data_IF_931504912032
#
_entry.id   IF_931504912032
#
_cell.length_a   1.000
_cell.length_b   1.000
_cell.length_c   1.000
_cell.angle_alpha   90.00
_cell.angle_beta   90.00
_cell.angle_gamma   90.00
#
_symmetry.space_group_name_H-M   'P 1'
#
loop_
_entity.id
_entity.type
_entity.pdbx_description
1 polymer ?
#
# COMPACT_ATOMS: atom_id res chain seq x y z
N UNK A 1 21.18 -3.34 37.10
CA UNK A 1 20.19 -2.60 36.80
C UNK A 1 19.86 -2.82 34.96
N UNK A 2 18.82 -3.95 34.72
CA UNK A 2 18.67 -4.03 33.61
C UNK A 2 18.15 -2.76 32.74
N UNK A 3 18.32 -1.99 31.97
CA UNK A 3 17.48 -0.94 31.13
C UNK A 3 16.57 -2.26 30.78
N UNK A 4 15.44 -2.25 31.12
CA UNK A 4 13.69 -2.56 30.50
C UNK A 4 13.95 -1.21 29.11
N UNK A 5 14.61 -1.94 28.14
CA UNK A 5 14.25 -1.67 26.97
C UNK A 5 12.78 -1.85 26.62
N UNK A 6 11.46 -0.78 27.12
CA UNK A 6 9.95 -1.02 26.38
C UNK A 6 10.24 -1.76 25.11
N UNK A 7 10.97 -1.31 24.24
CA UNK A 7 10.77 -1.93 22.67
C UNK A 7 11.25 -3.05 22.35
N UNK A 8 12.17 -3.70 22.86
CA UNK A 8 12.97 -4.80 23.30
C UNK A 8 12.09 -6.21 22.86
N UNK A 9 11.17 -6.21 23.44
CA UNK A 9 9.55 -7.33 23.69
C UNK A 9 8.46 -6.97 23.00
N UNK A 10 8.37 -8.17 21.62
CA UNK A 10 7.16 -8.17 21.24
C UNK A 10 5.59 -7.88 22.05
N UNK A 11 6.15 -8.25 23.39
CA UNK A 11 4.68 -7.91 23.73
C UNK A 11 4.59 -6.64 25.20
N UNK A 12 5.41 -5.66 24.74
CA UNK A 12 5.75 -4.34 25.14
C UNK A 12 4.41 -3.27 25.20
N UNK A 13 4.05 -3.95 24.27
CA UNK A 13 2.81 -2.88 23.74
C UNK A 13 1.88 -3.50 24.34
N UNK A 14 1.65 -4.57 24.52
CA UNK A 14 0.51 -5.47 25.12
C UNK A 14 0.43 -5.12 26.81
N UNK A 15 1.42 -4.75 27.38
CA UNK A 15 1.67 -4.73 28.56
C UNK A 15 2.34 -2.93 28.76
N UNK A 16 1.73 -2.03 27.82
CA UNK A 16 1.95 -0.32 27.92
C UNK A 16 0.43 -0.18 28.79
N UNK A 17 0.35 1.00 29.67
CA UNK A 17 -1.09 1.59 29.86
C UNK A 17 -2.03 1.50 29.10
N UNK A 18 -3.12 1.38 29.15
CA UNK A 18 -4.14 1.47 28.43
C UNK A 18 -4.51 3.20 27.41
N UNK A 19 -3.87 4.09 27.95
CA UNK A 19 -3.55 4.86 27.00
C UNK A 19 -2.35 5.49 25.98
N UNK A 20 -1.52 4.46 26.32
CA UNK A 20 -0.19 4.46 25.44
C UNK A 20 -0.72 3.36 24.21
N UNK A 21 -1.42 2.44 24.21
CA UNK A 21 -1.72 1.03 23.55
C UNK A 21 -3.03 1.95 23.00
N UNK A 22 -3.93 2.74 23.16
CA UNK A 22 -5.26 3.35 22.41
C UNK A 22 -4.12 4.60 21.46
N UNK A 23 -3.31 5.09 22.05
CA UNK A 23 -2.53 6.10 21.11
C UNK A 23 -1.95 5.57 19.99
N UNK A 24 -1.15 4.43 20.24
CA UNK A 24 -0.96 3.44 19.57
C UNK A 24 -1.87 2.84 18.12
N UNK A 25 -2.63 2.70 18.50
CA UNK A 25 -3.69 1.80 17.63
C UNK A 25 -4.28 2.78 16.87
N UNK A 26 -4.75 4.08 17.16
CA UNK A 26 -5.24 5.37 16.62
C UNK A 26 -4.08 5.86 15.86
N UNK A 27 -2.92 5.44 16.31
CA UNK A 27 -1.82 6.32 15.04
C UNK A 27 -1.73 4.90 13.80
N UNK A 28 -1.54 3.76 14.24
CA UNK A 28 -1.52 2.50 13.20
C UNK A 28 -2.61 2.90 12.36
N UNK A 29 -3.85 3.17 12.50
CA UNK A 29 -5.46 3.15 11.71
C UNK A 29 -5.68 4.36 10.99
N UNK A 30 -4.53 5.38 11.73
CA UNK A 30 -5.14 6.46 11.18
C UNK A 30 -3.91 6.67 9.65
N UNK A 31 -2.44 5.95 9.82
CA UNK A 31 -1.64 5.82 8.45
C UNK A 31 -1.78 4.75 7.48
N UNK A 32 -2.38 3.85 8.42
CA UNK A 32 -3.68 2.69 7.39
C UNK A 32 -4.00 3.38 6.56
N UNK A 33 -5.30 4.14 6.99
CA UNK A 33 -6.55 4.69 6.20
C UNK A 33 -5.91 6.21 5.40
N UNK A 34 -4.82 6.80 5.94
CA UNK A 34 -4.33 7.12 5.00
C UNK A 34 -3.81 6.70 3.57
N UNK A 35 -2.85 5.60 3.94
CA UNK A 35 -2.38 5.18 3.03
C UNK A 35 -3.64 4.76 2.14
N UNK A 36 -4.02 3.69 2.48
CA UNK A 36 -5.53 2.93 1.60
C UNK A 36 -6.44 4.21 0.92
N UNK A 37 -6.14 5.44 1.40
CA UNK A 37 -6.90 6.78 0.66
C UNK A 37 -5.95 7.06 -0.24
N UNK A 38 -4.62 7.50 -0.18
CA UNK A 38 -4.07 7.58 -1.74
C UNK A 38 -3.33 6.61 -2.70
N UNK A 39 -3.31 5.19 -2.10
CA UNK A 39 -3.78 3.88 -2.89
C UNK A 39 -5.46 4.61 -3.95
N UNK A 40 -6.35 4.99 -3.55
CA UNK A 40 -7.69 5.09 -3.93
C UNK A 40 -7.64 6.21 -4.76
N UNK A 41 -6.72 7.47 -4.49
CA UNK A 41 -6.67 8.86 -5.77
C UNK A 41 -6.03 8.33 -6.30
N UNK A 42 -4.44 7.57 -5.82
CA UNK A 42 -3.54 7.38 -7.01
C UNK A 42 -4.45 6.37 -8.38
N UNK A 43 -5.04 5.23 -7.85
CA UNK A 43 -5.94 4.47 -8.86
C UNK A 43 -6.80 5.19 -9.46
N UNK A 44 -7.68 6.11 -9.13
CA UNK A 44 -8.48 7.16 -9.74
C UNK A 44 -7.49 7.99 -11.04
N UNK A 45 -6.91 8.18 -10.40
CA UNK A 45 -5.76 9.25 -11.46
C UNK A 45 -5.37 8.64 -12.36
N UNK A 46 -4.58 7.24 -11.76
CA UNK A 46 -3.80 6.23 -13.22
C UNK A 46 -5.20 6.00 -14.36
N UNK A 47 -6.41 5.60 -13.79
CA UNK A 47 -7.75 5.20 -14.44
C UNK A 47 -7.83 6.80 -15.23
N UNK A 48 -7.56 8.04 -15.01
CA UNK A 48 -8.01 9.17 -15.61
C UNK A 48 -7.11 9.42 -17.22
N UNK A 49 -5.62 8.49 -16.96
CA UNK A 49 -4.29 9.06 -17.65
C UNK A 49 -5.03 8.26 -19.52
N UNK A 50 -5.29 8.97 -20.49
CA UNK A 50 -5.28 8.35 -22.07
C UNK A 50 -4.49 7.55 -22.41
N UNK A 51 -5.34 6.75 -22.67
CA UNK A 51 -4.28 5.51 -23.33
C UNK A 51 -3.62 4.03 -22.08
N UNK A 52 -4.22 4.60 -21.02
CA UNK A 52 -3.58 3.71 -19.87
C UNK A 52 -3.83 2.36 -20.15
N UNK A 53 -4.97 1.61 -21.04
CA UNK A 53 -5.22 0.52 -21.91
C UNK A 53 -4.74 -0.09 -22.31
N UNK A 54 -3.62 0.63 -23.14
CA UNK A 54 -2.55 0.30 -24.10
C UNK A 54 -1.40 -0.18 -23.30
N UNK A 55 -1.42 0.79 -22.31
CA UNK A 55 0.14 0.56 -21.22
C UNK A 55 -0.29 -0.64 -20.35
N UNK A 56 -1.41 -1.04 -20.21
CA UNK A 56 -1.65 -1.89 -19.07
C UNK A 56 -1.73 -3.10 -20.13
N UNK A 57 -2.34 -2.92 -21.43
CA UNK A 57 -2.48 -4.56 -22.01
C UNK A 57 -0.63 -4.91 -22.59
N UNK A 58 0.25 -3.82 -22.47
CA UNK A 58 1.79 -4.32 -22.94
C UNK A 58 2.27 -5.06 -21.55
N UNK A 59 2.05 -4.59 -20.50
CA UNK A 59 2.18 -5.35 -19.37
C UNK A 59 1.73 -6.65 -19.35
N UNK A 60 -0.01 -6.80 -19.51
CA UNK A 60 0.17 -8.13 -19.55
C UNK A 60 0.54 -9.15 -20.41
N UNK A 61 0.45 -8.44 -21.68
CA UNK A 61 0.11 -9.59 -22.97
C UNK A 61 1.59 -10.75 -23.54
N UNK A 62 2.39 -10.47 -22.61
CA UNK A 62 3.40 -11.14 -22.91
C UNK A 62 4.27 -11.47 -21.45
N UNK A 63 3.99 -13.16 -21.51
CA UNK A 63 4.37 -13.81 -20.42
C UNK A 63 5.97 -13.28 -19.92
N UNK A 64 6.91 -12.52 -20.24
CA UNK A 64 7.99 -12.16 -20.14
C UNK A 64 7.56 -10.82 -19.57
N UNK A 65 7.13 -9.72 -20.13
CA UNK A 65 6.41 -8.57 -19.50
C UNK A 65 6.16 -8.37 -18.19
N UNK A 66 5.09 -9.73 -17.83
CA UNK A 66 4.74 -10.00 -16.44
C UNK A 66 5.40 -10.11 -15.72
N UNK A 67 6.60 -11.03 -15.57
CA UNK A 67 7.46 -11.83 -15.25
C UNK A 67 8.40 -10.45 -14.79
N UNK A 68 8.52 -9.47 -15.66
CA UNK A 68 9.95 -8.23 -15.01
C UNK A 68 8.87 -7.45 -14.22
N UNK A 69 7.70 -6.93 -14.99
CA UNK A 69 6.40 -6.63 -13.97
C UNK A 69 6.62 -6.95 -12.27
N UNK A 70 6.20 -8.19 -12.28
CA UNK A 70 6.53 -9.06 -10.77
C UNK A 70 7.84 -8.49 -10.05
N UNK A 71 9.25 -8.83 -10.96
CA UNK A 71 10.14 -8.25 -10.43
C UNK A 71 10.53 -6.98 -9.94
N UNK A 72 10.41 -6.03 -10.80
CA UNK A 72 10.35 -4.79 -10.22
C UNK A 72 9.42 -4.21 -9.38
N UNK A 73 8.10 -5.35 -9.11
CA UNK A 73 7.65 -5.23 -7.73
C UNK A 73 8.39 -5.64 -6.71
N UNK A 74 8.64 -6.56 -6.84
CA UNK A 74 9.67 -7.22 -6.21
C UNK A 74 10.64 -6.14 -5.19
N UNK A 75 11.82 -5.86 -6.31
CA UNK A 75 12.22 -4.91 -6.24
C UNK A 75 12.27 -3.54 -5.34
N UNK A 76 10.99 -3.17 -6.31
CA UNK A 76 10.67 -1.76 -5.29
C UNK A 76 9.99 -2.41 -4.34
N UNK A 77 9.19 -3.60 -3.34
CA UNK A 77 8.69 -3.45 -2.06
C UNK A 77 9.84 -3.54 -1.35
N UNK A 78 10.85 -4.33 -1.78
CA UNK A 78 12.31 -4.52 -0.79
C UNK A 78 13.42 -2.91 -0.57
N UNK A 79 13.07 -2.60 -0.99
CA UNK A 79 13.73 -1.13 -1.17
C UNK A 79 12.51 -0.29 -0.12
N UNK A 80 11.45 -0.50 -0.60
CA UNK A 80 10.37 0.69 0.08
C UNK A 80 10.47 -0.24 1.51
N UNK A 81 10.22 -1.41 2.11
CA UNK A 81 10.39 -1.94 3.50
C UNK A 81 11.81 -1.84 4.37
N UNK A 82 12.70 -1.43 3.35
CA UNK A 82 14.07 -1.47 4.13
C UNK A 82 13.87 0.46 4.47
N UNK A 83 13.19 1.13 3.67
CA UNK A 83 13.04 2.33 3.76
C UNK A 83 12.26 2.94 4.63
N UNK A 84 10.72 2.09 5.07
CA UNK A 84 9.98 2.17 6.15
C UNK A 84 10.94 1.34 7.48
N UNK A 85 11.40 0.21 7.65
CA UNK A 85 12.27 -0.17 8.46
C UNK A 85 13.66 0.54 9.26
N UNK A 86 13.84 1.54 8.51
CA UNK A 86 14.80 2.34 8.99
C UNK A 86 14.83 3.56 9.91
N UNK A 87 16.01 3.01 10.69
CA UNK A 87 16.04 3.88 12.25
C UNK A 87 16.55 5.79 11.83
N UNK A 88 16.70 5.64 10.52
CA UNK A 88 17.76 7.24 9.97
C UNK A 88 16.95 8.52 9.85
N UNK A 89 15.56 8.41 9.63
CA UNK A 89 14.92 9.41 9.72
C UNK A 89 13.24 9.03 9.36
N UNK A 90 12.24 9.85 10.39
CA UNK A 90 10.25 9.69 9.77
C UNK A 90 9.91 10.01 8.44
N UNK A 91 11.39 11.14 7.48
CA UNK A 91 11.07 11.25 5.92
C UNK A 91 11.27 10.22 5.30
N UNK A 92 12.45 8.87 5.59
CA UNK A 92 12.79 7.96 4.95
C UNK A 92 11.23 6.90 4.69
N UNK A 93 10.68 6.91 6.23
CA UNK A 93 9.87 6.10 6.78
C UNK A 93 8.69 6.35 5.80
N UNK A 94 8.39 7.51 5.33
CA UNK A 94 7.23 7.94 5.13
C UNK A 94 7.77 8.05 3.16
N UNK A 95 8.69 7.89 2.69
CA UNK A 95 8.88 7.76 1.42
C UNK A 95 9.19 6.06 1.43
N UNK A 96 9.79 5.08 1.95
CA UNK A 96 9.17 4.18 1.51
C UNK A 96 7.53 3.56 1.72
N UNK A 97 6.70 4.13 2.73
CA UNK A 97 5.52 3.92 2.53
C UNK A 97 4.88 4.03 1.31
N UNK A 98 5.10 5.46 0.67
CA UNK A 98 4.77 6.14 -0.43
C UNK A 98 5.16 4.99 -1.65
N UNK A 99 6.25 4.69 -2.12
CA UNK A 99 7.12 3.96 -2.29
C UNK A 99 6.71 2.66 -2.84
N UNK A 100 5.65 2.04 -1.49
CA UNK A 100 5.01 1.09 -1.57
C UNK A 100 3.33 1.07 -2.03
N UNK A 101 2.95 1.89 -2.05
CA UNK A 101 1.43 2.61 -2.65
C UNK A 101 1.81 2.85 -3.94
N UNK A 102 2.85 3.13 -4.57
CA UNK A 102 3.07 3.10 -5.83
C UNK A 102 3.03 2.03 -6.39
N UNK A 103 3.74 1.29 -5.87
CA UNK A 103 4.74 -0.01 -6.59
C UNK A 103 2.75 -0.98 -7.10
N UNK A 104 2.30 -0.83 -5.12
CA UNK A 104 1.18 -1.80 -4.92
C UNK A 104 -0.07 -1.09 -6.02
N UNK A 105 -0.19 0.56 -6.40
CA UNK A 105 -1.24 0.77 -7.33
C UNK A 105 -0.78 0.49 -8.96
N UNK A 106 0.33 0.44 -9.71
CA UNK A 106 1.13 0.06 -10.99
C UNK A 106 0.65 -1.80 -10.91
N UNK A 107 0.46 -2.56 -9.66
CA UNK A 107 0.35 -3.86 -9.73
C UNK A 107 -1.08 -4.01 -10.19
N UNK A 108 -1.67 -3.72 -9.26
CA UNK A 108 -3.48 -4.03 -9.25
C UNK A 108 -4.18 -2.99 -10.27
N UNK A 109 -3.47 -2.13 -11.03
CA UNK A 109 -4.46 -1.65 -12.38
C UNK A 109 -4.81 -2.34 -13.38
N UNK A 110 -4.10 -3.38 -13.50
CA UNK A 110 -4.52 -4.54 -14.85
C UNK A 110 -5.52 -4.86 -14.30
N UNK A 111 -5.64 -5.65 -12.85
CA UNK A 111 -6.49 -6.27 -12.54
C UNK A 111 -7.98 -5.32 -11.96
N UNK A 112 -7.62 -4.03 -11.62
CA UNK A 112 -9.08 -3.22 -11.79
C UNK A 112 -9.40 -2.67 -12.76
N UNK A 113 -8.52 -2.56 -14.02
CA UNK A 113 -9.16 -1.84 -15.36
C UNK A 113 -9.83 -3.29 -15.92
N UNK A 114 -9.87 -4.68 -15.84
CA UNK A 114 -10.63 -5.71 -16.15
C UNK A 114 -11.85 -5.97 -15.98
N UNK A 115 -11.69 -5.00 -14.14
CA UNK A 115 -12.91 -5.24 -13.41
C UNK A 115 -14.09 -4.46 -13.91
N UNK A 116 -13.38 -3.28 -14.08
CA UNK A 116 -14.44 -1.95 -14.58
C UNK A 116 -14.58 -2.36 -15.84
N UNK A 117 -13.76 -2.57 -16.83
CA UNK A 117 -14.11 -2.10 -18.30
C UNK A 117 -14.59 -3.11 -19.24
N UNK A 118 -14.21 -4.71 -18.44
CA UNK A 118 -14.22 -6.06 -18.72
C UNK A 118 -15.63 -6.57 -18.35
N UNK A 119 -16.13 -6.32 -17.47
CA UNK A 119 -17.46 -7.00 -16.56
C UNK A 119 -18.19 -6.32 -15.97
N UNK A 120 -18.06 -4.46 -16.36
CA UNK A 120 -18.98 -3.93 -16.30
C UNK A 120 -19.32 -3.62 -15.01
N UNK A 121 -18.55 -4.02 -14.18
CA UNK A 121 -18.62 -4.07 -12.24
C UNK A 121 -18.08 -3.29 -11.45
N UNK A 122 -17.95 -1.87 -12.43
CA UNK A 122 -17.05 -0.75 -11.82
C UNK A 122 -17.80 -0.41 -10.10
N UNK A 123 -18.44 -0.62 -10.27
CA UNK A 123 -19.96 -0.42 -8.50
C UNK A 123 -19.09 -1.59 -7.42
N UNK A 124 -18.68 -2.40 -8.03
CA UNK A 124 -17.82 -3.68 -6.75
C UNK A 124 -16.54 -3.12 -6.43
N UNK A 125 -16.53 -2.32 -7.61
CA UNK A 125 -14.86 -1.61 -6.94
C UNK A 125 -15.29 -0.70 -5.89
N UNK A 126 -15.77 0.41 -6.63
CA UNK A 126 -16.26 1.16 -5.08
C UNK A 126 -17.27 0.98 -4.02
N UNK A 127 -17.72 0.07 -4.16
CA UNK A 127 -18.41 -0.40 -2.79
C UNK A 127 -17.35 -1.10 -1.82
N UNK A 128 -16.41 -2.10 -2.53
CA UNK A 128 -14.72 -2.50 -1.82
C UNK A 128 -14.31 -1.13 -1.08
N UNK A 129 -13.87 -0.07 -2.01
CA UNK A 129 -13.08 0.91 -1.49
C UNK A 129 -13.42 1.73 -0.07
N UNK A 130 -14.94 1.83 -0.43
CA UNK A 130 -15.87 2.07 0.79
C UNK A 130 -16.02 1.42 1.67
N UNK A 131 -16.26 0.59 1.70
CA UNK A 131 -15.95 -0.90 2.70
C UNK A 131 -14.70 -1.16 3.58
N UNK A 132 -13.80 -0.59 2.65
CA UNK A 132 -12.29 -0.85 2.98
C UNK A 132 -11.80 0.05 4.23
N UNK A 133 -12.32 1.53 3.45
CA UNK A 133 -12.07 2.47 4.53
C UNK A 133 -13.32 2.94 5.41
N UNK A 134 -14.59 2.08 5.56
CA UNK A 134 -14.86 2.08 7.05
C UNK A 134 -14.70 0.93 7.34
N UNK A 135 -13.80 0.47 7.70
CA UNK A 135 -13.38 -0.74 8.25
C UNK A 135 -12.78 -0.47 9.12
#
# INVERSE_FOLDING_TARGET
MESHNPYASPYSVAQASENVRTEFYQKTYLHLAGAIGAFIILEAMLFAIPGIDLFVFKMIGGGMSWLLVLGLFMGASWIANKWATSDTSRGMQYAGLGLYIVAEAIIFLPLLLIAVRFTGQSHLVGQAAIITLGL
#
